data_IF_520970475441
#
_entry.id   IF_520970475441
#
_cell.length_a   1.000
_cell.length_b   1.000
_cell.length_c   1.000
_cell.angle_alpha   90.00
_cell.angle_beta   90.00
_cell.angle_gamma   90.00
#
_symmetry.space_group_name_H-M   'P 1'
#
loop_
_entity.id
_entity.type
_entity.pdbx_description
1 polymer ?
#
# COMPACT_ATOMS: atom_id res chain seq x y z
N UNK A 1 27.69 -52.36 54.58
CA UNK A 1 27.20 -51.19 55.17
C UNK A 1 25.95 -50.29 54.01
N UNK A 2 24.77 -50.96 54.09
CA UNK A 2 23.96 -50.34 53.77
C UNK A 2 23.93 -49.90 51.62
N UNK A 3 22.53 -50.19 51.01
CA UNK A 3 22.20 -50.62 49.92
C UNK A 3 21.55 -49.12 49.55
N UNK A 4 21.44 -48.49 49.01
CA UNK A 4 20.37 -47.90 48.01
C UNK A 4 20.84 -47.16 46.58
N UNK A 5 20.34 -47.88 45.37
CA UNK A 5 19.17 -47.97 44.93
C UNK A 5 19.30 -46.75 43.43
N UNK A 6 19.04 -46.93 42.19
CA UNK A 6 19.12 -46.28 40.92
C UNK A 6 17.99 -44.61 40.96
N UNK A 7 17.68 -44.21 39.96
CA UNK A 7 16.74 -43.47 38.78
C UNK A 7 17.58 -42.98 38.13
N UNK A 8 17.08 -43.26 36.26
CA UNK A 8 17.48 -42.63 35.36
C UNK A 8 16.22 -41.25 35.30
N UNK A 9 17.01 -39.89 34.99
CA UNK A 9 16.26 -39.12 34.29
C UNK A 9 16.69 -38.63 33.46
N UNK A 10 15.71 -38.79 32.01
CA UNK A 10 15.47 -38.67 30.77
C UNK A 10 15.38 -36.72 31.09
N UNK A 11 16.76 -35.89 30.50
CA UNK A 11 16.39 -34.58 29.69
C UNK A 11 15.57 -34.31 29.14
N UNK A 12 14.30 -33.66 29.49
CA UNK A 12 13.72 -32.90 28.11
C UNK A 12 13.94 -31.70 27.93
N UNK A 13 14.81 -31.68 26.60
CA UNK A 13 15.32 -30.35 26.27
C UNK A 13 13.97 -29.35 25.92
N UNK A 14 13.33 -28.95 26.52
CA UNK A 14 12.37 -28.19 26.52
C UNK A 14 13.10 -26.39 25.79
N UNK A 15 13.37 -26.15 24.65
CA UNK A 15 13.96 -24.95 23.81
C UNK A 15 12.47 -24.26 23.95
N UNK A 16 12.60 -23.44 24.88
CA UNK A 16 12.17 -21.81 24.80
C UNK A 16 12.73 -20.93 24.55
N UNK A 17 12.29 -21.09 23.01
CA UNK A 17 12.90 -19.54 22.41
C UNK A 17 12.13 -18.55 22.30
N UNK A 18 12.51 -17.77 23.33
CA UNK A 18 11.84 -16.54 23.65
C UNK A 18 12.40 -15.54 22.64
N UNK A 19 11.31 -15.20 21.72
CA UNK A 19 11.83 -13.93 21.09
C UNK A 19 12.03 -12.76 21.92
N UNK A 20 12.70 -12.76 22.34
CA UNK A 20 13.72 -10.97 22.33
C UNK A 20 12.68 -10.20 21.09
N UNK A 21 12.23 -9.52 21.30
CA UNK A 21 11.42 -8.42 20.45
C UNK A 21 12.92 -7.35 21.00
N UNK A 22 13.76 -7.16 19.42
CA UNK A 22 14.19 -6.03 19.39
C UNK A 22 13.59 -4.66 19.39
N UNK A 23 13.50 -3.97 20.01
CA UNK A 23 13.37 -2.68 20.34
C UNK A 23 13.99 -1.85 19.48
N UNK A 24 14.47 -2.36 17.86
CA UNK A 24 15.11 -1.21 17.03
C UNK A 24 13.86 -0.24 16.79
N UNK A 25 14.30 1.13 16.93
CA UNK A 25 13.20 2.04 16.62
C UNK A 25 13.53 1.86 15.39
N UNK A 26 12.65 1.81 14.12
CA UNK A 26 12.61 1.76 12.95
C UNK A 26 12.57 2.62 12.76
N UNK A 27 13.88 3.04 11.57
CA UNK A 27 14.43 4.97 11.29
C UNK A 27 13.18 5.36 10.56
N UNK A 28 12.47 6.46 10.96
CA UNK A 28 11.42 7.44 10.46
C UNK A 28 12.25 7.42 9.07
N UNK A 29 10.53 6.98 8.45
CA UNK A 29 10.59 7.23 6.57
C UNK A 29 10.15 8.18 6.47
N UNK A 30 9.74 8.83 4.86
CA UNK A 30 9.85 9.39 4.59
C UNK A 30 7.83 9.79 4.10
N UNK A 31 7.75 8.65 4.27
CA UNK A 31 5.78 7.82 4.47
C UNK A 31 5.51 8.83 5.61
N UNK A 32 6.56 9.25 7.03
CA UNK A 32 6.09 9.08 8.53
C UNK A 32 5.43 10.99 8.50
N UNK A 33 4.81 11.13 9.49
CA UNK A 33 4.46 12.47 9.79
C UNK A 33 3.06 12.51 8.81
N UNK A 34 2.88 14.08 8.45
CA UNK A 34 2.17 14.47 7.22
C UNK A 34 3.21 15.09 6.10
N UNK A 35 2.21 14.18 4.81
CA UNK A 35 3.08 14.42 3.48
C UNK A 35 2.01 15.55 2.83
N UNK A 36 2.40 16.01 1.66
CA UNK A 36 1.23 16.75 0.66
C UNK A 36 2.01 16.95 -0.47
N UNK A 37 1.14 16.31 -1.81
CA UNK A 37 1.61 16.46 -3.06
C UNK A 37 1.43 17.64 -3.61
N UNK A 38 2.35 17.72 -4.88
CA UNK A 38 2.49 19.02 -5.38
C UNK A 38 2.65 17.96 -6.96
N UNK A 39 1.52 18.50 -7.73
CA UNK A 39 1.57 18.08 -8.90
C UNK A 39 2.11 19.30 -9.59
N UNK A 40 2.10 20.78 -9.82
CA UNK A 40 2.65 21.88 -10.42
C UNK A 40 3.45 22.73 -9.34
N UNK A 41 4.60 23.07 -9.74
CA UNK A 41 5.46 23.69 -8.75
C UNK A 41 5.60 24.92 -8.48
N UNK A 42 5.45 25.21 -9.92
CA UNK A 42 4.84 26.89 -10.28
C UNK A 42 3.36 27.35 -9.37
N UNK A 43 2.59 26.10 -9.08
CA UNK A 43 1.58 26.72 -9.16
C UNK A 43 1.14 26.39 -6.93
N UNK A 44 2.66 25.97 -6.74
CA UNK A 44 2.79 25.93 -5.47
C UNK A 44 3.74 27.40 -4.82
N UNK A 45 2.67 28.19 -4.24
CA UNK A 45 3.71 29.46 -3.65
C UNK A 45 4.27 29.67 -4.58
N UNK A 46 3.72 30.13 -6.23
CA UNK A 46 4.40 30.33 -6.86
C UNK A 46 6.13 29.65 -7.63
N UNK A 47 5.61 28.67 -7.02
CA UNK A 47 7.36 28.41 -7.50
C UNK A 47 8.40 28.62 -6.78
N UNK A 48 7.95 29.19 -5.03
CA UNK A 48 8.78 29.78 -4.42
C UNK A 48 9.41 28.76 -4.07
N UNK A 49 10.69 28.30 -3.54
CA UNK A 49 11.26 27.19 -2.81
C UNK A 49 11.19 27.70 -1.39
N UNK A 50 11.32 29.03 -0.50
CA UNK A 50 11.52 29.23 0.53
C UNK A 50 10.12 29.39 0.75
N UNK A 51 8.88 29.68 -0.36
CA UNK A 51 7.88 29.72 0.54
C UNK A 51 7.19 28.12 0.82
N UNK A 52 7.33 27.74 -0.28
CA UNK A 52 6.82 26.14 0.19
C UNK A 52 7.69 25.74 1.24
N UNK A 53 8.59 25.36 1.41
CA UNK A 53 9.79 25.71 2.72
C UNK A 53 8.89 25.75 3.97
N UNK A 54 8.32 27.27 4.23
CA UNK A 54 7.51 27.70 4.99
C UNK A 54 6.37 27.58 5.50
N UNK A 55 5.56 27.50 4.07
CA UNK A 55 4.48 26.63 4.33
C UNK A 55 4.22 25.47 5.25
N UNK A 56 5.01 24.44 4.39
CA UNK A 56 5.25 23.15 4.94
C UNK A 56 5.18 23.34 6.78
N UNK A 57 6.43 23.73 6.71
CA UNK A 57 6.88 24.26 8.16
C UNK A 57 5.72 24.72 9.06
N UNK A 58 4.76 25.70 8.61
CA UNK A 58 4.01 26.37 9.35
C UNK A 58 2.76 25.17 9.46
N UNK A 59 2.50 24.19 8.82
CA UNK A 59 1.48 23.70 9.00
C UNK A 59 1.73 22.14 9.58
N UNK A 60 3.16 21.82 9.54
CA UNK A 60 3.85 20.49 10.01
C UNK A 60 4.10 19.97 9.35
N UNK A 61 3.99 19.69 7.67
CA UNK A 61 4.22 18.97 6.30
C UNK A 61 5.50 18.63 6.62
N UNK A 62 6.27 17.19 6.55
CA UNK A 62 7.23 17.05 6.64
C UNK A 62 7.88 16.55 5.24
N UNK A 63 6.65 16.20 4.35
CA UNK A 63 7.64 15.33 2.97
C UNK A 63 6.69 16.30 2.10
N UNK A 64 7.10 16.75 1.01
CA UNK A 64 6.46 16.97 -0.07
C UNK A 64 6.29 15.77 -1.19
N UNK A 65 5.59 15.14 -1.69
CA UNK A 65 5.60 14.16 -3.32
C UNK A 65 4.99 15.64 -4.30
N UNK A 66 6.25 15.26 -4.92
CA UNK A 66 6.42 15.92 -6.29
C UNK A 66 6.50 15.65 -7.70
N UNK A 67 5.70 15.51 -8.27
CA UNK A 67 5.10 14.89 -9.70
C UNK A 67 6.68 15.06 -10.46
N UNK A 68 7.12 14.06 -11.11
CA UNK A 68 8.51 14.02 -11.49
C UNK A 68 8.37 12.98 -12.38
N UNK A 69 7.14 12.38 -13.29
CA UNK A 69 7.09 12.32 -14.68
C UNK A 69 5.51 11.89 -14.60
N UNK A 70 5.07 11.43 -15.89
CA UNK A 70 3.68 11.21 -16.44
C UNK A 70 3.90 9.80 -17.56
N UNK A 71 3.93 8.72 -17.54
CA UNK A 71 4.07 7.77 -18.17
C UNK A 71 5.20 7.78 -18.84
N UNK A 72 5.82 8.08 -19.78
CA UNK A 72 7.34 7.79 -20.65
C UNK A 72 8.00 9.84 -20.33
N UNK A 73 6.97 10.12 -19.94
CA UNK A 73 7.64 11.73 -20.01
C UNK A 73 8.16 12.08 -18.48
N UNK A 74 8.98 12.12 -18.29
CA UNK A 74 10.10 12.92 -17.30
C UNK A 74 9.97 14.22 -17.18
N UNK A 75 9.62 15.21 -15.67
CA UNK A 75 8.89 16.34 -15.53
C UNK A 75 10.20 16.92 -14.74
N UNK A 76 10.58 17.71 -15.87
CA UNK A 76 12.17 18.94 -15.51
C UNK A 76 11.60 19.31 -14.10
N UNK A 77 10.52 20.27 -13.42
CA UNK A 77 10.55 20.71 -12.41
C UNK A 77 10.79 20.03 -11.38
N UNK A 78 11.02 18.55 -11.25
CA UNK A 78 11.40 17.94 -10.38
C UNK A 78 13.06 18.11 -9.72
N UNK A 79 13.56 17.96 -10.97
CA UNK A 79 15.24 18.05 -10.85
C UNK A 79 15.40 19.59 -10.15
N UNK A 80 14.35 20.47 -10.07
CA UNK A 80 14.94 21.82 -10.40
C UNK A 80 14.39 22.28 -8.62
N UNK A 81 13.91 21.31 -7.77
CA UNK A 81 12.95 21.33 -6.83
C UNK A 81 13.64 20.28 -5.76
N UNK A 82 14.20 19.06 -5.71
CA UNK A 82 14.33 17.99 -4.90
C UNK A 82 16.07 18.51 -3.68
N UNK A 83 16.53 18.89 -4.35
CA UNK A 83 17.77 19.63 -3.17
C UNK A 83 17.46 20.82 -2.79
N UNK A 84 16.91 22.22 -3.50
CA UNK A 84 16.82 23.20 -2.37
C UNK A 84 15.40 22.97 -1.20
N UNK A 85 14.31 22.15 -1.68
CA UNK A 85 13.63 21.69 -0.36
C UNK A 85 14.40 20.97 0.45
N UNK A 86 15.12 19.91 0.11
CA UNK A 86 15.66 18.50 1.14
C UNK A 86 16.65 19.89 1.96
N UNK A 87 17.50 21.00 1.61
CA UNK A 87 18.21 21.60 2.35
C UNK A 87 17.39 22.10 3.13
N UNK A 88 16.39 22.67 2.57
CA UNK A 88 14.86 23.33 3.69
C UNK A 88 14.60 22.51 4.73
N UNK A 89 15.09 20.96 4.64
CA UNK A 89 14.52 20.02 5.89
C UNK A 89 13.06 19.38 5.63
N UNK A 90 13.23 19.40 4.17
CA UNK A 90 11.83 18.63 3.98
C UNK A 90 12.60 17.32 3.34
N UNK A 91 11.61 16.29 3.50
CA UNK A 91 11.65 15.18 2.89
C UNK A 91 10.96 15.12 1.41
N UNK A 92 12.19 15.18 0.36
CA UNK A 92 10.90 15.24 -1.21
C UNK A 92 11.37 13.70 -1.56
N UNK A 93 9.48 13.36 -2.19
CA UNK A 93 9.77 11.74 -3.04
C UNK A 93 8.93 12.28 -3.96
N UNK A 94 9.85 11.30 -5.13
CA UNK A 94 8.72 11.67 -6.46
C UNK A 94 7.51 11.19 -6.91
N UNK A 95 6.46 11.32 -7.45
CA UNK A 95 5.88 10.72 -8.01
C UNK A 95 5.39 10.51 -9.57
N UNK A 96 4.83 9.57 -10.08
CA UNK A 96 4.73 9.10 -11.49
C UNK A 96 2.81 8.32 -12.06
N UNK A 97 2.16 9.24 -12.77
CA UNK A 97 1.08 8.43 -13.38
C UNK A 97 1.73 8.01 -14.19
N UNK A 98 0.98 6.34 -14.15
CA UNK A 98 1.54 5.01 -14.93
C UNK A 98 0.55 4.49 -15.46
N UNK A 99 0.85 3.87 -17.19
CA UNK A 99 -0.32 3.68 -17.88
C UNK A 99 0.16 2.31 -18.52
N UNK A 100 1.07 1.65 -17.95
CA UNK A 100 1.22 0.18 -18.99
C UNK A 100 1.64 -0.15 -19.79
N UNK A 101 1.25 0.65 -20.50
CA UNK A 101 1.23 0.78 -22.60
C UNK A 101 2.85 0.28 -22.57
N UNK A 102 3.98 1.10 -21.74
CA UNK A 102 5.35 1.37 -22.14
C UNK A 102 5.95 1.18 -20.46
N UNK A 103 5.98 -0.25 -20.32
CA UNK A 103 6.21 -0.30 -19.10
C UNK A 103 7.68 -0.15 -18.22
N UNK A 104 8.55 -0.42 -19.26
CA UNK A 104 10.25 -0.64 -19.33
C UNK A 104 10.72 0.92 -19.73
N UNK A 105 9.68 1.87 -19.96
CA UNK A 105 10.31 3.38 -20.30
C UNK A 105 9.69 4.20 -18.95
N UNK A 106 8.22 3.79 -18.44
CA UNK A 106 7.94 4.42 -17.28
C UNK A 106 8.62 4.29 -16.19
N UNK A 107 9.24 2.97 -16.50
CA UNK A 107 10.41 2.74 -15.27
C UNK A 107 11.47 3.30 -15.50
N UNK A 108 11.86 3.77 -16.33
CA UNK A 108 13.45 4.35 -16.14
C UNK A 108 12.69 5.99 -16.35
N UNK A 109 11.77 6.36 -16.01
CA UNK A 109 11.53 7.90 -15.50
C UNK A 109 11.10 7.51 -13.92
N UNK A 110 10.50 6.59 -13.99
CA UNK A 110 10.87 6.06 -12.00
C UNK A 110 12.31 6.25 -11.71
N UNK A 111 12.76 5.42 -12.21
CA UNK A 111 14.41 5.82 -12.01
C UNK A 111 15.11 6.68 -11.97
N UNK A 112 14.58 7.41 -13.26
CA UNK A 112 15.27 9.01 -13.19
C UNK A 112 15.20 10.17 -11.92
N UNK A 113 13.53 9.78 -11.44
CA UNK A 113 13.22 10.48 -9.92
C UNK A 113 14.31 9.88 -9.00
N UNK A 114 14.50 8.65 -8.72
CA UNK A 114 15.34 8.01 -8.11
C UNK A 114 16.66 8.76 -7.86
N UNK A 115 17.23 8.28 -9.24
CA UNK A 115 18.96 8.73 -9.79
C UNK A 115 18.98 10.47 -9.20
N UNK A 116 18.00 11.01 -9.01
CA UNK A 116 17.84 12.53 -8.93
C UNK A 116 18.18 12.88 -7.48
N UNK A 117 17.77 12.07 -6.89
CA UNK A 117 18.34 11.93 -5.28
C UNK A 117 16.63 12.17 -4.34
N UNK A 118 15.94 11.51 -4.44
CA UNK A 118 14.57 11.52 -3.86
C UNK A 118 14.63 10.72 -3.29
N UNK A 119 14.39 11.28 -2.19
CA UNK A 119 14.08 9.97 -0.26
C UNK A 119 12.97 9.06 -0.75
N UNK A 120 11.96 9.34 -1.21
CA UNK A 120 10.96 8.02 -1.80
C UNK A 120 10.91 8.48 -3.31
N UNK A 121 9.73 7.34 -3.64
CA UNK A 121 9.29 7.20 -4.50
C UNK A 121 7.91 6.72 -5.01
N UNK A 122 6.39 7.06 -5.37
CA UNK A 122 5.46 6.69 -5.39
C UNK A 122 4.69 6.32 -6.63
N UNK A 123 4.24 5.28 -6.83
CA UNK A 123 3.40 4.98 -8.40
C UNK A 123 2.06 5.23 -7.89
N UNK A 124 2.05 6.21 -8.75
CA UNK A 124 0.33 6.54 -8.98
C UNK A 124 -0.16 6.01 -10.26
N UNK A 125 -0.69 4.75 -9.81
CA UNK A 125 -1.24 3.21 -10.83
C UNK A 125 -2.68 3.43 -10.39
N UNK A 126 -3.82 3.97 -11.87
CA UNK A 126 -4.93 3.32 -11.71
C UNK A 126 -5.22 2.36 -12.31
N UNK A 127 -6.76 2.99 -13.45
CA UNK A 127 -7.34 1.69 -14.15
C UNK A 127 -6.66 1.37 -15.27
N UNK A 128 -5.89 2.32 -15.69
CA UNK A 128 -4.91 1.91 -17.00
C UNK A 128 -4.32 0.67 -16.95
N UNK A 129 -4.10 0.10 -15.48
CA UNK A 129 -3.14 -0.84 -15.29
C UNK A 129 -4.05 -2.10 -14.63
N UNK A 130 -5.60 -2.18 -14.94
CA UNK A 130 -6.29 -3.33 -14.69
C UNK A 130 -5.86 -4.04 -15.41
N UNK A 131 -6.13 -5.59 -15.56
CA UNK A 131 -5.00 -6.69 -16.42
C UNK A 131 -4.17 -6.62 -16.79
N UNK A 132 -3.40 -5.55 -16.43
CA UNK A 132 -1.87 -5.47 -17.28
C UNK A 132 -1.30 -6.09 -15.95
N UNK A 133 -0.64 -7.37 -15.89
CA UNK A 133 0.01 -7.98 -15.01
C UNK A 133 1.58 -8.16 -15.30
N UNK A 134 1.55 -8.07 -16.63
CA UNK A 134 2.88 -8.67 -16.97
C UNK A 134 3.65 -7.00 -17.46
N UNK A 135 2.73 -6.27 -17.74
CA UNK A 135 3.12 -4.89 -17.61
C UNK A 135 4.10 -4.36 -16.05
N UNK A 136 2.92 -4.77 -14.93
CA UNK A 136 3.60 -4.43 -13.47
C UNK A 136 4.74 -5.27 -13.54
N UNK A 137 4.64 -6.03 -13.60
CA UNK A 137 6.02 -7.55 -13.50
C UNK A 137 6.92 -6.85 -13.96
N UNK A 138 6.86 -5.96 -15.28
CA UNK A 138 8.29 -5.51 -16.08
C UNK A 138 8.20 -4.44 -15.82
N UNK A 139 7.72 -3.85 -14.79
CA UNK A 139 7.45 -2.06 -14.30
C UNK A 139 8.72 -2.02 -12.99
N UNK A 140 7.77 -3.12 -12.04
CA UNK A 140 8.61 -3.34 -10.94
C UNK A 140 9.83 -3.69 -11.10
N UNK A 141 10.49 -4.85 -11.81
CA UNK A 141 11.22 -5.80 -11.67
C UNK A 141 12.30 -4.88 -12.59
N UNK A 142 12.45 -3.85 -13.40
CA UNK A 142 13.28 -2.24 -14.06
C UNK A 142 13.34 -1.28 -12.82
N UNK A 143 12.48 -1.03 -12.52
CA UNK A 143 12.28 -0.29 -11.35
C UNK A 143 13.07 -0.67 -9.85
N UNK A 144 13.09 -1.73 -9.63
CA UNK A 144 14.19 -2.41 -8.59
C UNK A 144 14.93 -2.72 -8.98
N UNK A 145 15.47 -2.77 -10.04
CA UNK A 145 16.88 -3.39 -10.53
C UNK A 145 17.86 -2.04 -10.37
N UNK A 146 17.38 -0.86 -10.80
CA UNK A 146 17.74 0.68 -10.55
C UNK A 146 17.73 1.76 -9.23
N UNK A 147 16.47 0.84 -8.43
CA UNK A 147 16.76 1.86 -6.84
C UNK A 147 16.90 1.46 -5.94
N UNK A 148 17.16 -0.07 -6.45
CA UNK A 148 17.39 -1.15 -5.15
C UNK A 148 16.26 -1.63 -4.21
N UNK A 149 16.62 -3.15 -3.76
CA UNK A 149 15.97 -3.83 -3.06
C UNK A 149 15.11 -2.97 -1.65
N UNK A 150 16.05 -2.33 -0.75
CA UNK A 150 15.18 -1.13 0.14
C UNK A 150 15.18 0.21 -0.02
N UNK A 151 15.31 0.73 -1.04
CA UNK A 151 14.66 2.19 -1.64
C UNK A 151 13.29 2.02 -1.57
N UNK A 152 12.76 3.37 -0.34
CA UNK A 152 11.30 2.94 -0.10
C UNK A 152 10.61 3.70 -1.40
N UNK A 153 9.63 2.32 -1.62
CA UNK A 153 8.52 2.91 -2.90
C UNK A 153 7.11 2.49 -2.11
N UNK A 154 5.90 3.82 -2.88
CA UNK A 154 4.64 3.55 -2.49
C UNK A 154 4.21 3.46 -3.62
N UNK A 155 2.74 2.44 -3.29
CA UNK A 155 1.80 2.30 -4.41
C UNK A 155 0.48 3.33 -4.20
N UNK A 156 0.10 4.56 -4.97
CA UNK A 156 -0.92 5.00 -4.98
C UNK A 156 -2.30 4.55 -5.86
N UNK A 157 -2.63 3.91 -5.41
CA UNK A 157 -3.67 3.24 -6.23
C UNK A 157 -5.20 3.45 -5.43
N UNK A 158 -6.58 2.50 -6.24
CA UNK A 158 -7.60 2.52 -5.26
C UNK A 158 -7.68 2.38 -4.10
N UNK A 159 -8.72 2.81 -3.08
CA UNK A 159 -9.11 2.41 -1.85
C UNK A 159 -9.68 1.15 -1.81
N UNK A 160 -10.92 1.38 -2.58
CA UNK A 160 -12.06 0.07 -2.67
C UNK A 160 -11.11 -1.10 -3.80
N UNK A 161 -9.82 -1.65 -3.37
CA UNK A 161 -9.41 -2.50 -3.90
C UNK A 161 -9.98 -4.23 -4.69
N UNK A 162 -11.54 -4.45 -4.13
CA UNK A 162 -12.58 -4.89 -4.21
C UNK A 162 -13.31 -4.64 -5.32
N UNK A 163 -13.32 -3.13 -5.62
CA UNK A 163 -13.81 -2.57 -6.73
C UNK A 163 -12.90 -2.72 -8.25
N UNK A 164 -11.92 -3.22 -8.05
CA UNK A 164 -10.88 -2.71 -9.34
C UNK A 164 -9.97 -4.62 -9.19
N UNK A 165 -11.00 -5.45 -9.13
CA UNK A 165 -10.70 -7.17 -8.59
C UNK A 165 -8.93 -7.64 -10.15
N UNK A 166 -9.39 -7.10 -10.84
CA UNK A 166 -8.35 -7.18 -11.95
C UNK A 166 -6.89 -6.30 -11.82
N UNK A 167 -6.80 -5.18 -11.17
CA UNK A 167 -5.70 -4.53 -10.75
C UNK A 167 -4.63 -5.22 -10.04
N UNK A 168 -3.31 -5.24 -10.69
CA UNK A 168 -2.49 -5.93 -9.78
C UNK A 168 -1.88 -5.63 -8.75
N UNK A 169 -2.38 -5.40 -7.61
CA UNK A 169 -1.83 -5.78 -6.36
C UNK A 169 -1.43 -6.42 -6.11
N UNK A 170 -1.33 -7.36 -5.90
CA UNK A 170 -0.34 -8.85 -5.62
C UNK A 170 0.96 -8.51 -6.30
N UNK A 171 0.96 -7.60 -7.62
CA UNK A 171 2.62 -7.40 -8.20
C UNK A 171 3.25 -5.98 -7.59
N UNK A 172 2.16 -5.32 -7.66
CA UNK A 172 2.73 -3.71 -7.12
C UNK A 172 3.19 -3.76 -5.63
N UNK A 173 2.27 -4.72 -4.82
CA UNK A 173 2.43 -4.86 -3.16
C UNK A 173 3.24 -6.07 -2.88
N UNK A 174 3.21 -6.89 -4.11
CA UNK A 174 4.01 -8.39 -3.59
C UNK A 174 5.94 -7.91 -3.36
N UNK A 175 6.03 -9.30 -2.95
CA UNK A 175 7.93 -9.06 -2.96
C UNK A 175 8.48 -8.39 -4.12
N UNK A 176 9.12 -7.93 -3.65
CA UNK A 176 10.11 -6.75 -4.54
C UNK A 176 9.40 -5.62 -5.18
N UNK A 177 8.12 -5.37 -4.62
CA UNK A 177 7.09 -4.60 -4.62
C UNK A 177 7.40 -2.90 -3.99
N UNK A 178 6.17 -2.49 -3.64
CA UNK A 178 6.13 -1.53 -3.05
C UNK A 178 5.74 -1.29 -1.60
N UNK A 179 6.71 -1.15 -0.57
CA UNK A 179 6.80 -1.37 0.72
C UNK A 179 6.32 -0.11 1.44
N UNK A 180 5.31 0.46 0.62
CA UNK A 180 4.20 1.18 1.60
C UNK A 180 2.92 1.15 0.39
N UNK A 181 1.74 0.97 1.20
CA UNK A 181 0.32 1.46 0.31
C UNK A 181 -0.33 2.14 0.63
N UNK A 182 -0.55 3.08 -0.29
CA UNK A 182 -0.81 4.89 -0.17
C UNK A 182 -2.66 4.91 -0.70
N UNK A 183 -3.51 4.54 -0.65
CA UNK A 183 -4.67 4.12 -1.03
C UNK A 183 -5.83 6.30 -1.27
N UNK A 184 -6.21 6.49 -2.71
CA UNK A 184 -6.54 7.47 -2.58
C UNK A 184 -7.55 7.64 -2.42
N UNK A 185 -7.45 7.88 -0.52
CA UNK A 185 -8.65 7.84 0.12
C UNK A 185 -9.66 9.55 -0.11
N UNK A 186 -10.27 9.73 -1.00
CA UNK A 186 -10.80 10.93 -1.53
C UNK A 186 -12.41 10.51 -1.00
N UNK A 187 -12.95 11.04 -0.11
CA UNK A 187 -14.29 10.61 0.38
C UNK A 187 -15.31 11.10 -0.03
N UNK A 188 -15.05 12.42 -0.20
CA UNK A 188 -16.35 13.79 -1.00
C UNK A 188 -16.54 12.85 -2.57
N UNK A 189 -15.41 12.62 -3.06
CA UNK A 189 -15.67 12.26 -4.40
C UNK A 189 -16.17 10.56 -4.30
N UNK A 190 -15.82 9.73 -3.44
CA UNK A 190 -17.00 8.21 -3.31
C UNK A 190 -17.57 8.52 -2.86
N UNK A 191 -18.81 9.26 -2.32
CA UNK A 191 -19.72 10.02 -2.15
C UNK A 191 -19.98 9.48 -0.50
N UNK A 192 -19.38 9.43 0.19
CA UNK A 192 -19.37 8.37 1.41
C UNK A 192 -18.70 9.24 2.45
N UNK A 193 -19.00 9.21 3.72
CA UNK A 193 -18.19 9.77 4.97
C UNK A 193 -16.75 9.21 5.45
N UNK A 194 -16.26 9.60 6.16
CA UNK A 194 -14.42 9.49 6.47
C UNK A 194 -14.35 8.00 7.06
N UNK A 195 -15.39 7.44 8.03
CA UNK A 195 -15.41 6.35 8.23
C UNK A 195 -15.61 5.04 7.82
N UNK A 196 -16.32 4.93 6.71
CA UNK A 196 -17.08 4.18 5.82
C UNK A 196 -15.60 4.29 4.71
N UNK A 197 -15.47 5.16 4.44
CA UNK A 197 -14.14 4.87 3.59
C UNK A 197 -13.17 3.92 3.92
N UNK A 198 -12.64 4.80 5.12
CA UNK A 198 -11.44 4.15 5.80
C UNK A 198 -11.96 3.19 6.47
N UNK A 199 -12.41 2.54 6.78
CA UNK A 199 -13.45 1.18 7.27
C UNK A 199 -13.14 0.18 6.19
N UNK A 200 -13.55 0.34 4.60
CA UNK A 200 -13.49 -0.32 3.63
C UNK A 200 -12.06 -0.23 3.04
N UNK A 201 -11.51 0.38 3.06
CA UNK A 201 -10.08 0.74 2.95
C UNK A 201 -9.25 -0.74 3.53
N UNK A 202 -9.17 -0.03 4.71
CA UNK A 202 -8.53 -1.02 5.39
C UNK A 202 -8.63 -2.70 5.65
N UNK A 203 -10.12 -2.87 5.24
CA UNK A 203 -10.74 -4.41 5.68
C UNK A 203 -9.75 -4.83 4.31
N UNK A 204 -10.10 -4.38 3.10
CA UNK A 204 -9.64 -5.04 2.01
C UNK A 204 -8.35 -4.55 1.47
N UNK A 205 -7.61 -3.86 2.22
CA UNK A 205 -6.48 -3.52 1.57
C UNK A 205 -5.24 -4.58 2.73
N UNK A 206 -5.63 -4.64 3.81
CA UNK A 206 -4.72 -5.22 4.88
C UNK A 206 -4.00 -6.49 4.58
N UNK A 207 -5.08 -7.72 3.95
CA UNK A 207 -4.34 -8.80 3.18
C UNK A 207 -3.39 -8.49 2.81
N UNK A 208 -3.23 -7.77 2.31
CA UNK A 208 -1.93 -7.23 0.93
C UNK A 208 -0.43 -7.00 1.96
N UNK A 209 -0.48 -7.39 3.18
CA UNK A 209 0.47 -6.77 4.18
C UNK A 209 1.24 -5.94 4.27
N UNK A 210 1.32 -5.14 3.58
CA UNK A 210 2.03 -3.65 3.61
C UNK A 210 1.09 -2.40 4.43
N UNK A 211 2.22 -2.19 4.82
CA UNK A 211 1.59 -0.76 6.13
C UNK A 211 0.72 0.11 4.99
N UNK A 212 -0.31 0.53 5.84
CA UNK A 212 -1.06 1.44 4.65
C UNK A 212 -1.04 3.16 5.27
N UNK A 213 -0.65 3.90 4.72
CA UNK A 213 -0.34 5.50 4.85
C UNK A 213 -1.26 6.08 3.50
N UNK A 214 -2.78 6.54 3.77
CA UNK A 214 -3.67 7.06 3.14
C UNK A 214 -3.51 8.07 3.33
N UNK A 215 -3.52 7.95 1.56
CA UNK A 215 -4.08 9.46 0.85
C UNK A 215 -5.39 10.10 0.55
N UNK A 216 -5.73 11.34 1.49
CA UNK A 216 -6.71 12.10 1.78
C UNK A 216 -6.64 13.01 0.60
N UNK A 217 -8.11 13.33 0.61
CA UNK A 217 -8.34 14.57 -0.07
C UNK A 217 -8.90 15.53 0.66
N UNK A 218 -8.44 16.97 -0.33
CA UNK A 218 -8.14 18.29 0.54
C UNK A 218 -9.14 19.58 -0.84
N UNK A 219 -9.53 18.92 -1.67
CA UNK A 219 -9.88 19.21 -2.98
C UNK A 219 -11.48 18.77 -2.66
N UNK A 220 -12.56 20.53 -3.46
CA UNK A 220 -13.68 19.85 -2.60
C UNK A 220 -13.93 20.52 -1.35
N UNK A 221 -12.86 20.86 -0.49
CA UNK A 221 -13.58 21.92 0.40
C UNK A 221 -14.09 20.75 1.53
N UNK A 222 -13.67 19.87 1.84
CA UNK A 222 -13.84 19.08 2.87
C UNK A 222 -13.66 19.79 4.23
N UNK A 223 -14.73 19.01 5.22
CA UNK A 223 -15.06 20.18 6.39
C UNK A 223 -13.62 19.56 6.95
N UNK A 224 -13.32 20.52 8.39
CA UNK A 224 -12.46 20.68 8.86
C UNK A 224 -12.34 19.26 10.11
N UNK A 225 -13.49 19.16 10.23
CA UNK A 225 -13.79 17.53 11.47
C UNK A 225 -13.35 16.62 10.39
N UNK A 226 -13.77 16.45 9.12
CA UNK A 226 -13.52 15.37 8.62
C UNK A 226 -11.74 14.66 8.36
N UNK A 227 -11.28 16.11 7.69
CA UNK A 227 -9.78 15.99 7.96
C UNK A 227 -9.27 15.65 9.50
N UNK A 228 -9.36 16.14 10.26
CA UNK A 228 -9.32 15.45 11.63
C UNK A 228 -9.56 14.47 12.17
N UNK A 229 -10.79 14.03 11.74
CA UNK A 229 -12.07 12.41 11.71
C UNK A 229 -10.63 11.49 10.93
N UNK A 230 -10.27 11.53 9.74
CA UNK A 230 -9.30 10.79 9.09
C UNK A 230 -8.02 10.86 9.42
N UNK A 231 -7.31 11.42 9.40
CA UNK A 231 -6.02 11.47 10.57
C UNK A 231 -6.19 10.73 12.19
N UNK A 232 -7.17 10.89 12.66
CA UNK A 232 -7.72 10.37 13.89
C UNK A 232 -7.99 8.61 13.39
N UNK A 233 -8.43 8.33 12.11
CA UNK A 233 -9.01 6.83 12.05
C UNK A 233 -7.66 6.32 11.69
N UNK A 234 -6.90 7.31 10.46
CA UNK A 234 -5.61 6.43 9.84
C UNK A 234 -4.55 6.04 11.32
N UNK A 235 -4.42 6.64 12.43
CA UNK A 235 -3.66 6.61 13.19
C UNK A 235 -4.01 5.43 14.53
N UNK A 236 -5.17 5.79 14.58
CA UNK A 236 -6.14 4.30 15.49
C UNK A 236 -5.90 2.86 14.70
N UNK A 237 -5.89 3.05 13.39
CA UNK A 237 -5.24 1.63 12.14
C UNK A 237 -3.92 1.25 12.65
N UNK A 238 -3.02 2.40 12.87
CA UNK A 238 -1.29 2.14 13.07
C UNK A 238 -0.62 3.10 12.07
N UNK A 239 -1.23 3.46 10.74
CA UNK A 239 -0.30 4.44 10.32
C UNK A 239 0.25 5.38 11.06
N UNK A 240 1.51 5.55 10.78
CA UNK A 240 2.63 6.48 11.19
C UNK A 240 2.42 7.88 10.58
N UNK A 241 1.86 7.57 9.14
CA UNK A 241 2.15 9.11 9.16
C UNK A 241 0.82 8.74 7.56
N UNK A 242 -0.05 10.25 6.99
CA UNK A 242 -1.07 10.28 5.91
C UNK A 242 -0.46 11.43 5.32
N UNK A 243 -0.93 11.63 3.89
CA UNK A 243 -0.79 12.48 2.84
C UNK A 243 -1.91 13.02 2.47
N UNK A 244 -1.21 14.18 1.34
CA UNK A 244 -2.71 14.99 1.09
C UNK A 244 -2.92 15.05 -0.67
N UNK A 245 -4.03 14.74 -1.10
CA UNK A 245 -3.76 15.76 -2.14
C UNK A 245 -4.95 16.87 -2.48
N UNK A 246 -4.36 18.28 -2.84
CA UNK A 246 -2.92 17.82 -3.36
C UNK A 246 -2.56 20.12 -2.30
N UNK A 247 -1.62 20.17 -3.01
CA UNK A 247 -0.69 21.93 -2.39
C UNK A 247 -2.09 22.97 -3.33
N UNK A 248 -1.86 22.56 -4.48
CA UNK A 248 -2.78 23.43 -5.32
C UNK A 248 -3.96 23.77 -4.81
N UNK A 249 -4.86 22.24 -4.86
CA UNK A 249 -6.23 22.90 -3.98
C UNK A 249 -6.68 22.89 -2.80
N UNK A 250 -5.31 22.61 -2.20
CA UNK A 250 -5.63 22.73 -0.36
C UNK A 250 -6.29 24.41 -0.42
N UNK A 251 -7.77 24.08 0.86
CA UNK A 251 -7.95 25.74 1.15
C UNK A 251 -7.29 26.01 2.48
N UNK A 252 -7.18 27.23 2.66
CA UNK A 252 -6.59 27.57 3.96
C UNK A 252 -6.97 26.86 5.26
N UNK A 253 -8.60 26.29 5.10
CA UNK A 253 -9.01 25.92 6.05
C UNK A 253 -8.65 23.96 6.22
N UNK A 254 -8.14 24.19 4.88
CA UNK A 254 -7.29 22.53 4.64
C UNK A 254 -6.00 22.29 5.57
N UNK A 255 -5.52 23.76 5.13
CA UNK A 255 -3.82 23.73 5.36
C UNK A 255 -4.10 24.03 6.77
N UNK A 256 -4.84 24.74 7.87
CA UNK A 256 -4.81 24.94 9.00
C UNK A 256 -5.02 22.86 9.31
N UNK A 257 -6.02 22.16 9.03
CA UNK A 257 -6.69 21.05 9.75
C UNK A 257 -5.43 19.82 9.64
N UNK A 258 -4.38 20.19 8.51
CA UNK A 258 -3.57 18.99 8.06
C UNK A 258 -2.70 19.22 9.26
N UNK A 259 -2.08 19.93 10.19
CA UNK A 259 -1.17 20.48 11.23
C UNK A 259 -1.69 20.33 12.74
N UNK A 260 -3.00 20.36 12.52
CA UNK A 260 -3.94 20.20 13.79
C UNK A 260 -3.62 19.07 14.84
N UNK A 261 -2.93 19.59 16.24
CA UNK A 261 -3.40 19.01 17.24
C UNK A 261 -4.24 17.39 17.33
N UNK A 262 -4.18 16.72 17.22
CA UNK A 262 -5.02 15.28 17.24
C UNK A 262 -5.23 14.54 18.48
N UNK A 263 -6.52 15.23 19.78
CA UNK A 263 -6.74 14.65 20.52
C UNK A 263 -6.75 13.00 20.70
N UNK A 264 -6.51 12.26 21.88
CA UNK A 264 -7.18 10.60 22.05
C UNK A 264 -8.16 10.39 21.35
N UNK A 265 -7.72 9.68 20.43
CA UNK A 265 -9.02 8.54 19.82
C UNK A 265 -9.36 7.88 20.42
N UNK A 266 -10.94 7.72 21.43
CA UNK A 266 -11.13 6.42 22.28
C UNK A 266 -12.35 5.34 21.41
N UNK A 267 -12.94 5.64 20.41
CA UNK A 267 -13.41 4.90 19.93
C UNK A 267 -12.77 3.81 18.79
N UNK A 268 -13.24 2.22 19.26
CA UNK A 268 -11.95 1.66 18.45
C UNK A 268 -12.25 1.38 17.20
N UNK A 269 -11.31 1.02 16.21
CA UNK A 269 -11.73 0.60 14.82
C UNK A 269 -11.62 -0.49 15.00
N UNK A 270 -12.05 -1.22 14.20
CA UNK A 270 -12.16 -2.81 14.17
C UNK A 270 -11.52 -3.14 13.03
N UNK A 271 -10.38 -4.00 13.76
CA UNK A 271 -9.66 -4.37 12.80
C UNK A 271 -9.48 -5.54 12.06
N UNK A 272 -10.61 -5.63 10.97
CA UNK A 272 -10.87 -7.11 10.48
C UNK A 272 -10.10 -6.97 9.17
N UNK A 273 -10.54 -8.55 8.58
CA UNK A 273 -9.97 -8.47 7.29
C UNK A 273 -11.16 -8.87 5.98
N UNK A 274 -10.78 -8.67 5.23
CA UNK A 274 -11.96 -9.31 3.44
C UNK A 274 -11.91 -10.48 3.90
N UNK A 275 -13.08 -10.93 4.04
CA UNK A 275 -13.45 -12.42 3.88
C UNK A 275 -13.75 -13.68 2.28
N UNK A 276 -12.82 -14.17 2.13
CA UNK A 276 -12.97 -14.74 0.59
C UNK A 276 -13.39 -15.91 0.80
N UNK A 277 -14.53 -16.44 -0.05
CA UNK A 277 -15.21 -17.55 0.00
C UNK A 277 -15.18 -18.22 -2.06
N UNK A 278 -15.51 -19.14 -1.95
CA UNK A 278 -16.18 -19.76 -3.62
C UNK A 278 -17.48 -18.72 -3.91
N UNK A 279 -17.00 -18.43 -5.02
CA UNK A 279 -18.13 -17.67 -6.01
C UNK A 279 -18.01 -16.10 -5.69
N UNK A 280 -17.06 -15.38 -4.89
CA UNK A 280 -16.75 -14.05 -5.07
C UNK A 280 -15.62 -13.73 -6.53
N UNK A 281 -15.75 -12.58 -6.65
CA UNK A 281 -15.21 -11.88 -7.89
C UNK A 281 -14.34 -11.36 -7.62
N UNK A 282 -13.16 -11.42 -6.23
CA UNK A 282 -11.87 -10.65 -6.09
C UNK A 282 -10.77 -11.43 -6.83
N UNK A 283 -10.40 -11.35 -7.91
CA UNK A 283 -9.13 -12.02 -8.59
C UNK A 283 -7.80 -11.88 -8.25
N UNK A 284 -7.91 -10.60 -8.04
CA UNK A 284 -6.40 -10.40 -7.81
C UNK A 284 -6.26 -10.48 -6.26
N UNK A 285 -7.32 -10.54 -5.54
CA UNK A 285 -7.10 -10.60 -3.65
C UNK A 285 -7.14 -12.94 -3.48
N UNK A 286 -7.20 -13.38 -4.28
CA UNK A 286 -7.96 -14.55 -4.77
C UNK A 286 -6.41 -15.57 -5.21
N UNK A 287 -5.84 -14.75 -6.19
CA UNK A 287 -4.56 -14.77 -6.27
C UNK A 287 -3.71 -14.91 -5.62
N UNK A 288 -3.63 -13.70 -4.88
CA UNK A 288 -2.74 -13.05 -3.37
C UNK A 288 -2.85 -14.65 -2.86
N UNK A 289 -3.90 -15.00 -2.29
CA UNK A 289 -4.22 -16.55 -0.96
C UNK A 289 -3.82 -17.41 -1.78
N UNK A 290 -4.16 -17.63 -2.73
CA UNK A 290 -3.28 -19.25 -3.66
C UNK A 290 -2.14 -18.85 -3.68
N UNK A 291 -1.34 -17.78 -3.85
CA UNK A 291 0.06 -17.81 -4.16
C UNK A 291 0.86 -18.12 -2.54
N UNK A 292 0.27 -17.34 -1.32
CA UNK A 292 0.41 -18.09 -0.21
C UNK A 292 -0.20 -19.42 0.36
N UNK A 293 -1.18 -19.79 -0.33
CA UNK A 293 -1.36 -21.30 0.04
C UNK A 293 -0.22 -22.07 -0.16
N UNK A 294 -0.21 -21.90 -2.00
CA UNK A 294 0.99 -22.47 -1.97
C UNK A 294 2.86 -22.52 -1.32
N UNK A 295 2.74 -21.21 -0.96
CA UNK A 295 3.77 -21.24 0.06
C UNK A 295 4.36 -21.60 1.23
N UNK A 296 2.83 -21.99 1.64
CA UNK A 296 2.36 -22.99 2.65
C UNK A 296 2.44 -24.23 2.26
N UNK A 297 2.48 -24.50 1.25
CA UNK A 297 3.19 -26.09 0.52
C UNK A 297 1.51 -26.51 0.25
N UNK A 298 0.55 -25.68 0.35
CA UNK A 298 -0.80 -26.68 -0.54
C UNK A 298 -0.97 -26.42 -1.91
N UNK A 299 -1.70 -27.56 -2.42
CA UNK A 299 -1.21 -27.60 -3.94
C UNK A 299 -3.15 -26.83 -4.06
N UNK A 300 -2.45 -25.59 -4.45
CA UNK A 300 -3.51 -24.11 -4.99
C UNK A 300 -3.48 -24.15 -6.20
N UNK A 301 -4.86 -23.84 -7.48
CA UNK A 301 -4.70 -23.49 -8.59
C UNK A 301 -4.02 -21.94 -8.24
N UNK A 302 -3.29 -21.32 -9.77
CA UNK A 302 -3.12 -19.86 -9.53
C UNK A 302 -4.11 -19.18 -10.60
N UNK A 303 -5.30 -19.28 -10.21
CA UNK A 303 -6.34 -18.25 -11.07
C UNK A 303 -6.91 -17.28 -10.81
N UNK A 304 -6.67 -16.80 -9.64
CA UNK A 304 -7.70 -15.71 -9.42
C UNK A 304 -9.43 -15.97 -9.09
N UNK A 305 -9.67 -17.25 -9.39
CA UNK A 305 -10.63 -18.06 -8.83
C UNK A 305 -10.92 -18.74 -7.61
N UNK A 306 -11.91 -18.38 -6.89
CA UNK A 306 -12.39 -19.04 -5.59
C UNK A 306 -13.00 -20.35 -5.88
N UNK A 307 -12.38 -21.39 -6.40
CA UNK A 307 -13.07 -22.32 -7.10
C UNK A 307 -13.15 -23.58 -5.91
N UNK A 308 -13.86 -24.77 -5.98
CA UNK A 308 -13.54 -26.19 -5.25
C UNK A 308 -12.32 -26.75 -5.24
N UNK A 309 -11.34 -25.92 -5.90
CA UNK A 309 -10.19 -25.87 -5.56
C UNK A 309 -9.24 -25.73 -4.50
N UNK A 310 -9.50 -24.39 -4.70
CA UNK A 310 -9.30 -23.32 -3.61
C UNK A 310 -10.04 -23.66 -2.56
N UNK A 311 -10.91 -24.06 -2.59
CA UNK A 311 -11.88 -24.67 -0.88
C UNK A 311 -11.05 -25.71 -0.37
N UNK A 312 -10.75 -26.61 -1.02
CA UNK A 312 -9.88 -27.91 -0.64
C UNK A 312 -8.51 -27.09 0.05
N UNK A 313 -7.86 -26.80 -0.74
CA UNK A 313 -6.51 -26.10 -0.53
C UNK A 313 -6.67 -24.85 0.54
N UNK A 314 -7.90 -24.24 1.14
CA UNK A 314 -8.07 -23.63 2.85
C UNK A 314 -8.09 -24.28 3.87
N UNK A 315 -9.45 -25.57 3.25
CA UNK A 315 -9.29 -26.40 4.44
C UNK A 315 -7.76 -27.16 4.64
N UNK A 316 -7.22 -27.92 3.85
CA UNK A 316 -6.13 -28.45 4.26
C UNK A 316 -5.10 -27.52 4.74
N UNK A 317 -5.16 -26.49 4.23
CA UNK A 317 -4.34 -25.01 5.55
C UNK A 317 -4.65 -24.89 6.47
N UNK A 318 -6.03 -24.76 6.43
CA UNK A 318 -7.02 -24.07 8.08
C UNK A 318 -6.61 -25.67 8.83
N UNK A 319 -6.60 -27.17 8.54
CA UNK A 319 -6.27 -28.17 9.55
C UNK A 319 -5.03 -28.45 9.89
N UNK A 320 -3.91 -27.82 8.80
CA UNK A 320 -2.78 -28.05 9.11
C UNK A 320 -2.19 -27.29 10.18
N UNK A 321 -2.99 -25.67 10.32
CA UNK A 321 -2.53 -24.78 11.11
C UNK A 321 -3.53 -24.50 12.53
N UNK A 322 -4.66 -25.12 12.53
CA UNK A 322 -5.49 -25.74 13.73
C UNK A 322 -6.12 -24.47 13.80
N UNK A 323 -6.95 -24.10 12.50
CA UNK A 323 -8.10 -23.29 12.56
C UNK A 323 -9.31 -24.07 12.55
N UNK A 324 -10.25 -23.19 12.58
CA UNK A 324 -11.65 -23.74 12.02
C UNK A 324 -11.62 -23.64 10.61
N UNK A 325 -11.97 -25.49 10.33
CA UNK A 325 -11.71 -25.62 8.60
C UNK A 325 -13.54 -25.47 8.35
N UNK A 326 -13.67 -23.71 7.70
CA UNK A 326 -14.96 -23.98 7.21
C UNK A 326 -14.51 -23.87 5.82
N UNK A 327 -13.20 -23.82 5.40
CA UNK A 327 -12.73 -23.14 3.38
C UNK A 327 -12.73 -21.92 3.01
N UNK A 328 -13.09 -20.93 4.16
CA UNK A 328 -13.27 -19.62 4.23
C UNK A 328 -11.91 -18.83 4.31
N UNK A 329 -11.56 -17.83 3.96
CA UNK A 329 -9.90 -16.67 4.12
C UNK A 329 -11.03 -15.57 5.14
N UNK A 330 -10.84 -16.08 6.05
CA UNK A 330 -10.95 -15.14 6.83
C UNK A 330 -10.28 -14.49 7.40
N UNK A 331 -10.43 -13.58 8.72
CA UNK A 331 -9.48 -13.03 9.61
C UNK A 331 -8.41 -14.28 10.16
N UNK A 332 -8.69 -15.19 11.01
CA UNK A 332 -7.80 -16.08 11.56
C UNK A 332 -7.14 -16.73 10.55
N UNK A 333 -7.50 -16.88 9.48
CA UNK A 333 -6.87 -17.49 8.40
C UNK A 333 -6.16 -16.58 7.54
N UNK A 334 -6.66 -15.40 7.28
CA UNK A 334 -5.30 -14.66 6.93
C UNK A 334 -4.04 -14.28 7.59
N UNK A 335 -4.76 -13.84 8.99
CA UNK A 335 -2.95 -13.81 10.11
C UNK A 335 -2.31 -14.81 9.89
N UNK A 336 -3.21 -16.26 10.01
CA UNK A 336 -1.98 -17.59 9.90
C UNK A 336 -1.46 -17.47 8.31
N UNK A 337 -2.05 -17.34 7.05
CA UNK A 337 -1.49 -17.16 5.41
C UNK A 337 -0.76 -16.47 5.45
N UNK A 338 -0.57 -15.25 6.05
CA UNK A 338 0.56 -14.20 5.87
C UNK A 338 1.89 -14.66 6.56
N UNK A 339 2.07 -15.60 7.18
CA UNK A 339 3.04 -15.77 7.96
C UNK A 339 3.93 -16.40 6.95
N UNK A 340 3.29 -17.29 5.67
CA UNK A 340 4.59 -17.81 4.85
C UNK A 340 4.41 -17.14 3.38
N UNK A 341 5.78 -17.02 2.76
CA UNK A 341 6.11 -16.44 1.70
C UNK A 341 5.26 -16.68 0.42
N UNK A 342 4.53 -15.54 -0.44
CA UNK A 342 4.12 -15.94 -1.61
C UNK A 342 4.75 -17.20 -2.03
N UNK A 343 4.86 -17.75 -3.07
CA UNK A 343 5.43 -19.20 -3.49
C UNK A 343 5.37 -18.02 -5.08
N UNK A 344 6.39 -17.59 -5.31
CA UNK A 344 6.95 -16.86 -6.42
C UNK A 344 6.59 -17.82 -7.44
N UNK A 345 5.38 -16.71 -8.48
CA UNK A 345 5.12 -17.66 -9.59
C UNK A 345 6.35 -17.20 -10.60
N UNK A 346 6.47 -17.62 -11.90
CA UNK A 346 7.36 -17.03 -13.01
C UNK A 346 6.13 -15.61 -13.13
N UNK A 347 6.69 -14.60 -14.00
CA UNK A 347 5.78 -13.70 -14.61
C UNK A 347 5.30 -14.25 -15.54
N UNK A 348 5.64 -15.30 -16.75
CA UNK A 348 4.72 -16.08 -17.68
C UNK A 348 3.34 -16.65 -16.66
N UNK A 349 3.50 -17.30 -15.74
CA UNK A 349 2.26 -17.83 -14.87
C UNK A 349 1.15 -16.96 -14.51
N UNK A 350 1.68 -15.98 -14.30
CA UNK A 350 0.90 -14.70 -13.49
C UNK A 350 0.21 -14.44 -14.68
N UNK A 351 1.13 -13.87 -16.05
CA UNK A 351 0.68 -13.56 -17.73
C UNK A 351 -0.53 -14.61 -17.65
N UNK A 352 -0.52 -16.07 -17.88
CA UNK A 352 -1.16 -16.90 -18.09
C UNK A 352 -2.50 -16.93 -17.41
N UNK A 353 -2.85 -16.96 -15.95
CA UNK A 353 -3.15 -17.05 -15.14
C UNK A 353 -4.37 -15.63 -15.63
N UNK A 354 -3.94 -14.11 -15.83
CA UNK A 354 -4.27 -13.47 -16.36
C UNK A 354 -5.28 -13.54 -17.33
N UNK A 355 -4.47 -14.28 -18.79
CA UNK A 355 -4.95 -14.26 -20.09
C UNK A 355 -5.78 -15.40 -20.08
N UNK A 356 -5.63 -16.50 -19.58
CA UNK A 356 -7.15 -17.61 -19.16
C UNK A 356 -8.27 -17.47 -18.84
N UNK A 357 -8.88 -15.97 -18.61
CA UNK A 357 -9.93 -15.66 -17.78
C UNK A 357 -10.31 -14.19 -18.16
N UNK A 358 -11.67 -13.72 -19.06
CA UNK A 358 -12.48 -12.91 -18.86
C UNK A 358 -12.03 -12.00 -17.84
N UNK A 359 -10.93 -11.15 -17.63
CA UNK A 359 -10.54 -10.00 -16.18
C UNK A 359 -11.80 -9.68 -15.69
N UNK A 360 -12.05 -9.99 -14.80
CA UNK A 360 -13.44 -9.39 -14.07
C UNK A 360 -12.95 -7.66 -14.19
N UNK A 361 -13.98 -6.94 -14.65
CA UNK A 361 -13.91 -5.48 -15.00
C UNK A 361 -13.91 -5.11 -13.65
N UNK A 362 -13.88 -3.43 -13.62
CA UNK A 362 -13.95 -2.50 -12.64
C UNK A 362 -15.62 -1.93 -12.25
N UNK A 363 -16.06 -2.45 -10.54
CA UNK A 363 -17.26 -2.57 -10.32
C UNK A 363 -17.99 -1.16 -10.19
N UNK A 364 -16.64 0.45 -9.87
CA UNK A 364 -16.86 1.60 -10.02
C UNK A 364 -15.87 2.32 -9.80
N UNK A 365 -15.64 3.61 -10.67
CA UNK A 365 -14.46 4.13 -10.23
C UNK A 365 -14.18 5.12 -9.37
N UNK A 366 -13.45 4.96 -8.07
CA UNK A 366 -13.70 6.17 -6.81
C UNK A 366 -12.86 7.17 -7.42
N UNK A 367 -11.86 7.00 -8.00
CA UNK A 367 -10.86 7.92 -7.90
C UNK A 367 -11.12 8.79 -9.31
N UNK A 368 -11.62 10.03 -9.28
CA UNK A 368 -11.66 11.17 -10.49
C UNK A 368 -10.30 11.10 -11.22
N UNK A 369 -10.49 11.24 -12.51
CA UNK A 369 -9.15 11.42 -13.73
C UNK A 369 -8.71 12.70 -12.90
N UNK A 370 -7.25 12.74 -13.37
CA UNK A 370 -6.15 13.57 -12.97
C UNK A 370 -6.80 14.91 -13.52
N UNK A 371 -7.80 15.47 -14.51
CA UNK A 371 -8.32 16.59 -14.79
C UNK A 371 -9.57 16.76 -14.26
N UNK A 372 -10.35 16.07 -13.63
CA UNK A 372 -11.18 16.49 -12.95
C UNK A 372 -11.25 16.66 -11.59
N UNK A 373 -10.18 16.73 -11.03
CA UNK A 373 -8.94 17.03 -9.43
C UNK A 373 -9.62 18.60 -9.20
N UNK A 374 -9.05 19.62 -10.27
CA UNK A 374 -9.01 20.73 -9.79
C UNK A 374 -9.99 21.55 -9.77
#
# INVERSE_FOLDING_TARGET
MAIVAASGGVASASRTGGVTASTGRSSATAFDGSGMWIWYVNQSNGGSIPGIIARARAHKVRTVFVKSGDGTTYWPQFSQVVRPLQAGGLKVCGWQYVYGDRPGDEATVAAQAVKTGADCFVIDAEAQYEGKYSAAIKYMRKLRSKAGKHYPIGLAGFPYVDYHPSFPYSVFLGPGGAQFNVPQVYWKAIGYGVDTVMGHTYLWNRPYGRPIYPLGQLYQDPARSEIIRFRKYARAEGARGVSWWDWQEATNTGWKAVGDPLSAFHHGVVKDYATLSQGGGFFDLVLWAQEHLRGAGQSAPRTGVFDGATTRAVKKFQRSNGLKVNGRIDKPTWIALLRYPVARASAARLSAASSGHSMPRAKRYEIPPPALRH
#
